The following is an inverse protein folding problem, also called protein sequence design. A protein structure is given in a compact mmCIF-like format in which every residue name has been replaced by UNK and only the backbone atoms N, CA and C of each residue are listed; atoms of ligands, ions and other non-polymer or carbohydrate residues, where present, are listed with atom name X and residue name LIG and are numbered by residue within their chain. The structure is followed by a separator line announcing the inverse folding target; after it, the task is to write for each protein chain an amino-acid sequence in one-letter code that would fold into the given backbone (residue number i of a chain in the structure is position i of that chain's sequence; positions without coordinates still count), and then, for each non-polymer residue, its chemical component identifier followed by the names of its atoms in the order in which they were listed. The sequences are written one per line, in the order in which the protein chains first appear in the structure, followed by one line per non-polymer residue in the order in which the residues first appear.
data_IF_908336596064
#
_entry.id   IF_908336596064
#
_cell.length_a   1.000
_cell.length_b   1.000
_cell.length_c   1.000
_cell.angle_alpha   90.00
_cell.angle_beta   90.00
_cell.angle_gamma   90.00
#
_symmetry.space_group_name_H-M   'P 1'
#
loop_
_entity.id
_entity.type
_entity.pdbx_description
1 polymer ?
#
# COMPACT_ATOMS: atom_id res chain seq x y z
N UNK A 1 50.75 31.92 -47.38
CA UNK A 1 51.96 32.78 -46.19
C UNK A 1 51.14 33.43 -45.16
N UNK A 2 50.67 32.72 -43.74
CA UNK A 2 49.77 33.41 -43.15
C UNK A 2 49.76 32.27 -41.61
N UNK A 3 51.34 32.72 -40.87
CA UNK A 3 51.60 32.55 -39.14
C UNK A 3 50.91 33.09 -38.70
N UNK A 4 50.54 32.00 -37.60
CA UNK A 4 49.92 32.48 -36.55
C UNK A 4 50.44 32.72 -35.51
N UNK A 5 50.39 33.91 -34.55
CA UNK A 5 51.36 33.93 -33.08
C UNK A 5 49.66 34.06 -32.46
N UNK A 6 49.45 32.34 -31.65
CA UNK A 6 48.85 32.78 -30.02
C UNK A 6 49.59 32.67 -29.50
N UNK A 7 49.52 33.75 -28.54
CA UNK A 7 50.65 33.57 -27.25
C UNK A 7 49.93 33.75 -25.93
N UNK A 8 49.65 32.77 -25.49
CA UNK A 8 49.17 32.27 -23.57
C UNK A 8 49.67 33.45 -22.84
N UNK A 9 48.66 34.19 -22.03
CA UNK A 9 49.23 34.69 -20.84
C UNK A 9 47.38 34.87 -19.88
N UNK A 10 47.46 33.98 -19.21
CA UNK A 10 45.90 34.17 -17.94
C UNK A 10 46.41 35.61 -16.91
N UNK A 11 45.80 36.28 -16.50
CA UNK A 11 45.64 36.67 -15.20
C UNK A 11 44.24 36.55 -14.32
N UNK A 12 44.07 35.70 -13.58
CA UNK A 12 43.01 35.51 -12.82
C UNK A 12 43.08 36.65 -11.68
N UNK A 13 42.18 37.72 -12.09
CA UNK A 13 42.14 39.08 -10.81
C UNK A 13 40.69 38.85 -10.15
N UNK A 14 40.59 38.29 -8.91
CA UNK A 14 39.54 37.61 -8.74
C UNK A 14 38.86 39.30 -8.09
N UNK A 15 37.55 38.71 -7.86
CA UNK A 15 36.70 39.57 -6.76
C UNK A 15 35.39 38.88 -7.03
N UNK A 16 35.00 38.62 -5.37
CA UNK A 16 33.99 38.02 -5.02
C UNK A 16 32.86 37.77 -5.49
N UNK A 17 32.32 36.80 -5.66
CA UNK A 17 30.34 36.39 -5.43
C UNK A 17 30.09 37.02 -3.83
N UNK A 18 29.61 38.34 -4.54
CA UNK A 18 28.52 38.86 -3.71
C UNK A 18 27.89 37.85 -3.04
N UNK A 19 27.12 37.01 -2.02
CA UNK A 19 26.70 36.40 -1.28
C UNK A 19 25.38 37.92 -0.73
N UNK A 20 24.24 37.32 -1.38
CA UNK A 20 22.98 38.31 -0.76
C UNK A 20 22.50 37.16 0.09
N UNK A 21 22.76 37.33 1.22
CA UNK A 21 21.94 36.15 2.26
C UNK A 21 21.53 37.55 3.19
N UNK A 22 19.98 38.11 3.01
CA UNK A 22 19.23 38.75 3.83
C UNK A 22 17.76 38.00 4.49
N UNK A 23 17.96 37.73 5.45
CA UNK A 23 16.93 36.73 6.24
C UNK A 23 15.40 37.36 6.14
N UNK A 24 14.63 36.76 5.65
CA UNK A 24 13.42 37.51 6.58
C UNK A 24 12.55 35.84 6.74
N UNK A 25 12.11 36.13 8.02
CA UNK A 25 11.63 34.61 8.65
C UNK A 25 9.53 34.91 8.80
N UNK A 26 9.50 33.61 8.62
CA UNK A 26 8.28 32.74 8.99
C UNK A 26 6.72 33.53 8.26
N UNK A 27 6.21 32.76 7.25
CA UNK A 27 4.89 32.52 6.98
C UNK A 27 4.58 30.90 7.09
N UNK A 28 3.75 30.72 8.18
CA UNK A 28 3.18 29.25 7.99
C UNK A 28 2.01 29.65 6.80
N UNK A 29 2.09 28.73 5.62
CA UNK A 29 0.81 28.62 4.68
C UNK A 29 0.37 27.56 5.28
N UNK A 30 -0.37 27.31 5.72
CA UNK A 30 -2.21 26.65 5.66
C UNK A 30 -1.43 25.11 5.05
N UNK A 31 -2.05 24.32 5.46
CA UNK A 31 -2.20 23.35 4.74
C UNK A 31 -3.16 23.39 3.48
N UNK A 32 -2.40 23.09 2.45
CA UNK A 32 -3.59 23.11 1.27
C UNK A 32 -4.85 22.46 1.35
N UNK A 33 -5.95 22.96 2.15
CA UNK A 33 -7.33 21.93 2.18
C UNK A 33 -7.75 21.83 0.31
N UNK A 34 -7.14 21.35 -0.37
CA UNK A 34 -7.51 20.82 -1.50
C UNK A 34 -7.76 19.61 -2.05
N UNK A 35 -9.50 19.20 -1.61
CA UNK A 35 -9.87 18.21 -2.83
C UNK A 35 -9.34 16.86 -2.39
N UNK A 36 -9.64 16.17 -1.04
CA UNK A 36 -9.59 14.19 -1.51
C UNK A 36 -10.67 14.06 -2.22
N UNK A 37 -10.14 13.49 -3.20
CA UNK A 37 -10.33 12.68 -4.64
C UNK A 37 -11.18 11.86 -3.93
N UNK A 38 -12.82 11.64 -4.03
CA UNK A 38 -13.54 10.94 -3.23
C UNK A 38 -13.11 9.19 -3.86
N UNK A 39 -12.21 8.67 -2.38
CA UNK A 39 -12.09 6.91 -2.57
C UNK A 39 -13.18 6.36 -3.73
N UNK A 40 -12.81 5.76 -4.98
CA UNK A 40 -13.92 5.23 -5.73
C UNK A 40 -14.29 3.92 -4.94
N UNK A 41 -15.68 4.23 -4.53
CA UNK A 41 -16.30 3.27 -3.63
C UNK A 41 -16.48 2.00 -3.97
N UNK A 42 -15.82 1.19 -3.90
CA UNK A 42 -15.50 -0.43 -4.33
C UNK A 42 -16.93 -0.91 -3.47
N UNK A 43 -18.22 -0.56 -4.61
CA UNK A 43 -19.40 -1.78 -4.41
C UNK A 43 -19.07 -3.06 -3.89
N UNK A 44 -19.02 -3.80 -3.08
CA UNK A 44 -18.99 -5.14 -2.13
C UNK A 44 -19.57 -5.90 -3.47
N UNK A 45 -19.01 -6.26 -4.59
CA UNK A 45 -19.92 -7.70 -5.25
C UNK A 45 -19.99 -8.92 -4.04
N UNK A 46 -20.53 -9.52 -3.73
CA UNK A 46 -20.78 -10.61 -3.32
C UNK A 46 -19.65 -11.85 -4.11
N UNK A 47 -18.46 -11.85 -3.95
CA UNK A 47 -17.76 -12.76 -4.43
C UNK A 47 -17.18 -13.87 -3.64
N UNK A 48 -18.22 -14.43 -3.52
CA UNK A 48 -17.81 -16.15 -3.80
C UNK A 48 -19.48 -16.47 -3.29
N UNK A 49 -19.67 -17.34 -3.95
CA UNK A 49 -20.53 -19.01 -3.34
C UNK A 49 -19.88 -19.96 -2.55
N UNK A 50 -18.34 -19.29 -1.89
CA UNK A 50 -17.96 -20.09 -0.96
C UNK A 50 -18.89 -19.55 0.40
N UNK A 51 -19.45 -20.97 0.67
CA UNK A 51 -20.55 -21.02 2.10
C UNK A 51 -19.89 -19.92 3.07
N UNK A 52 -20.68 -19.41 4.01
CA UNK A 52 -20.10 -18.12 4.51
C UNK A 52 -18.93 -18.54 5.40
N UNK A 53 -19.19 -19.87 5.90
CA UNK A 53 -18.28 -20.54 6.81
C UNK A 53 -17.29 -21.60 6.37
N UNK A 54 -15.45 -21.54 5.95
CA UNK A 54 -14.92 -22.14 5.93
C UNK A 54 -14.80 -23.62 6.34
N UNK A 55 -14.26 -24.62 5.26
CA UNK A 55 -14.88 -26.02 5.72
C UNK A 55 -14.23 -26.20 6.53
N UNK A 56 -12.98 -26.08 7.24
CA UNK A 56 -12.28 -26.55 8.27
C UNK A 56 -13.10 -26.29 9.43
N UNK A 57 -13.32 -25.11 10.01
CA UNK A 57 -14.11 -24.69 11.25
C UNK A 57 -15.32 -25.39 11.07
N UNK A 58 -15.89 -25.29 10.18
CA UNK A 58 -17.80 -25.82 10.19
C UNK A 58 -17.30 -27.60 10.33
N UNK A 59 -16.48 -28.14 9.88
CA UNK A 59 -16.20 -29.55 9.95
C UNK A 59 -15.82 -30.06 11.58
N UNK A 60 -15.26 -29.02 12.20
CA UNK A 60 -14.62 -29.44 13.94
C UNK A 60 -16.10 -28.85 14.38
N UNK A 61 -16.83 -28.02 14.52
CA UNK A 61 -17.87 -28.05 14.74
C UNK A 61 -19.19 -29.14 15.03
N UNK A 62 -19.54 -29.60 13.74
CA UNK A 62 -20.03 -30.69 13.57
C UNK A 62 -19.15 -32.25 14.34
N UNK A 63 -18.05 -32.02 14.15
CA UNK A 63 -17.46 -33.20 14.95
C UNK A 63 -17.60 -32.99 16.91
N UNK A 64 -17.40 -32.12 16.92
CA UNK A 64 -16.94 -31.48 18.61
C UNK A 64 -18.65 -31.52 19.04
N UNK A 65 -19.97 -31.01 18.31
CA UNK A 65 -21.23 -31.61 18.71
C UNK A 65 -21.64 -33.27 18.94
N UNK A 66 -21.22 -33.51 18.11
CA UNK A 66 -20.97 -35.05 17.85
C UNK A 66 -20.41 -36.34 18.53
N UNK A 67 -19.85 -35.67 19.04
CA UNK A 67 -18.59 -36.28 20.11
C UNK A 67 -19.71 -36.31 21.43
N UNK A 68 -21.01 -35.35 21.62
CA UNK A 68 -21.90 -35.76 22.84
C UNK A 68 -22.85 -36.34 22.49
N UNK A 69 -22.89 -37.30 21.17
CA UNK A 69 -24.08 -38.11 21.58
C UNK A 69 -23.37 -39.56 20.95
N UNK A 70 -21.72 -39.31 20.36
CA UNK A 70 -21.34 -40.80 20.47
C UNK A 70 -19.76 -40.99 20.05
N UNK A 71 -18.78 -40.76 21.02
CA UNK A 71 -17.55 -41.63 20.55
C UNK A 71 -17.14 -42.08 19.78
N UNK A 72 -16.35 -41.42 18.90
CA UNK A 72 -15.64 -42.44 17.47
C UNK A 72 -17.01 -42.41 16.00
N UNK A 73 -17.61 -41.43 16.51
CA UNK A 73 -18.70 -41.33 14.93
C UNK A 73 -17.76 -40.73 13.95
N UNK A 74 -17.69 -41.44 12.92
CA UNK A 74 -17.08 -41.40 11.61
C UNK A 74 -18.52 -40.50 10.48
N UNK A 75 -17.61 -39.22 9.59
CA UNK A 75 -18.84 -38.26 8.56
C UNK A 75 -18.23 -39.04 7.15
N UNK A 76 -19.04 -39.22 6.45
CA UNK A 76 -18.36 -39.03 5.09
C UNK A 76 -18.40 -37.52 4.82
N UNK A 77 -17.22 -37.58 3.73
CA UNK A 77 -16.92 -35.70 3.41
C UNK A 77 -18.79 -35.57 3.27
N UNK A 78 -19.20 -35.74 1.98
CA UNK A 78 -20.90 -35.88 1.39
C UNK A 78 -21.48 -35.13 2.49
N UNK A 79 -21.62 -35.78 3.65
CA UNK A 79 -22.49 -35.57 4.64
C UNK A 79 -22.17 -34.15 5.90
N UNK A 80 -21.02 -34.00 5.78
CA UNK A 80 -20.22 -33.03 5.86
C UNK A 80 -20.66 -31.32 5.18
N UNK A 81 -20.55 -31.68 4.02
CA UNK A 81 -20.81 -30.62 3.20
C UNK A 81 -22.30 -29.96 2.95
N UNK A 82 -23.31 -31.49 3.12
CA UNK A 82 -24.37 -31.09 2.96
C UNK A 82 -25.44 -30.25 4.37
N UNK A 83 -24.62 -30.54 5.60
CA UNK A 83 -24.96 -30.05 6.44
C UNK A 83 -25.01 -28.07 6.53
N UNK A 84 -23.59 -28.24 5.39
CA UNK A 84 -23.21 -26.55 5.20
C UNK A 84 -24.35 -25.94 4.29
N UNK A 85 -24.76 -26.32 3.49
CA UNK A 85 -25.99 -26.14 2.54
C UNK A 85 -25.15 -26.48 0.57
#
# INVERSE_FOLDING_TARGET
VARTKQTARKSTGGKAQRKQLATKAARKSAPSTGGVKKPHHYWPSPKSTELLIRKLPFQRLVREISQDFKTDMRFQSAAIDKLRG
#
